data_IF_628144977724
#
_entry.id   IF_628144977724
#
_cell.length_a   1.000
_cell.length_b   1.000
_cell.length_c   1.000
_cell.angle_alpha   90.00
_cell.angle_beta   90.00
_cell.angle_gamma   90.00
#
_symmetry.space_group_name_H-M   'P 1'
#
loop_
_entity.id
_entity.type
_entity.pdbx_description
1 polymer ?
#
# COMPACT_ATOMS: atom_id res chain seq x y z
N UNK A 1 8.61 -10.45 0.39
CA UNK A 1 9.94 -9.81 0.51
C UNK A 1 10.42 -9.53 -0.78
N UNK A 2 10.54 -8.62 -1.40
CA UNK A 2 11.33 -8.36 -3.06
C UNK A 2 12.38 -7.18 -2.50
N UNK A 3 13.29 -7.07 -3.11
CA UNK A 3 14.85 -6.57 -2.56
C UNK A 3 15.46 -6.14 -3.99
N UNK A 4 15.26 -5.23 -4.06
CA UNK A 4 16.30 -4.79 -5.84
C UNK A 4 17.43 -3.61 -4.91
N UNK A 5 18.83 -3.55 -6.02
CA UNK A 5 19.78 -2.52 -5.68
C UNK A 5 19.60 -1.32 -6.53
N UNK A 6 19.72 -0.07 -5.97
CA UNK A 6 19.97 1.17 -6.83
C UNK A 6 21.13 1.77 -6.77
N UNK A 7 22.07 2.27 -8.13
CA UNK A 7 22.81 3.38 -7.75
C UNK A 7 22.72 4.62 -8.09
N UNK A 8 21.77 4.94 -8.67
CA UNK A 8 21.45 6.46 -9.11
C UNK A 8 19.93 6.88 -8.29
N UNK A 9 19.23 5.96 -7.59
CA UNK A 9 18.14 6.07 -7.06
C UNK A 9 16.90 5.96 -8.31
N UNK A 10 17.26 5.88 -9.63
CA UNK A 10 15.92 6.02 -10.73
C UNK A 10 16.25 4.47 -11.12
N UNK A 11 17.13 3.68 -11.56
CA UNK A 11 17.35 2.73 -12.40
C UNK A 11 17.89 1.52 -11.27
N UNK A 12 17.16 0.49 -11.21
CA UNK A 12 17.13 -0.77 -10.03
C UNK A 12 17.36 -1.72 -11.16
N UNK A 13 17.88 -2.66 -10.50
CA UNK A 13 18.93 -3.80 -10.69
C UNK A 13 17.66 -4.92 -10.56
N UNK A 14 17.76 -6.62 -10.84
CA UNK A 14 16.93 -7.49 -10.60
C UNK A 14 16.48 -7.65 -9.39
N UNK A 15 15.41 -7.48 -9.11
CA UNK A 15 14.43 -7.93 -8.32
C UNK A 15 15.02 -9.00 -7.40
N UNK A 16 15.06 -9.37 -6.11
CA UNK A 16 15.19 -11.06 -5.57
C UNK A 16 13.91 -10.96 -5.01
N UNK A 17 13.11 -11.74 -4.65
CA UNK A 17 11.86 -12.13 -4.08
C UNK A 17 11.77 -13.57 -3.66
N UNK A 18 11.20 -13.36 -2.29
CA UNK A 18 11.37 -14.64 -1.53
C UNK A 18 10.35 -14.53 -0.60
N UNK A 19 9.22 -15.67 -0.08
CA UNK A 19 8.65 -15.09 1.04
C UNK A 19 9.31 -14.69 2.15
N UNK A 20 8.21 -13.46 2.89
CA UNK A 20 8.26 -13.15 3.75
C UNK A 20 8.51 -13.67 4.81
N UNK A 21 9.60 -14.32 6.19
CA UNK A 21 9.58 -14.76 7.15
C UNK A 21 8.56 -14.34 8.22
N UNK A 22 7.56 -15.41 8.49
CA UNK A 22 6.51 -14.83 9.69
C UNK A 22 7.19 -14.30 10.94
N UNK A 23 8.25 -14.70 11.51
CA UNK A 23 9.30 -14.35 13.00
C UNK A 23 10.11 -13.09 11.96
N UNK A 24 9.93 -11.89 12.90
CA UNK A 24 10.82 -10.78 13.06
C UNK A 24 12.22 -10.75 12.60
N UNK A 25 12.96 -11.61 13.40
CA UNK A 25 14.38 -11.45 13.79
C UNK A 25 14.88 -12.39 12.43
N UNK A 26 14.29 -13.86 12.16
CA UNK A 26 14.68 -14.22 10.95
C UNK A 26 14.24 -12.85 9.51
N UNK A 27 13.08 -12.78 9.18
CA UNK A 27 13.11 -11.42 8.63
C UNK A 27 13.81 -10.38 8.67
N UNK A 28 14.05 -9.89 9.61
CA UNK A 28 15.63 -8.92 9.48
C UNK A 28 16.62 -9.25 8.59
N UNK A 29 17.25 -10.90 9.11
CA UNK A 29 18.19 -11.10 8.74
C UNK A 29 18.12 -11.92 7.17
N UNK A 30 16.87 -12.32 6.71
CA UNK A 30 16.65 -11.68 5.40
C UNK A 30 17.08 -10.81 4.34
N UNK A 31 16.42 -9.70 4.82
CA UNK A 31 16.13 -8.77 4.33
C UNK A 31 17.82 -8.51 4.45
N UNK A 32 18.92 -8.37 5.24
CA UNK A 32 19.93 -7.94 5.68
C UNK A 32 21.03 -8.80 3.89
N UNK A 33 20.98 -10.26 4.14
CA UNK A 33 21.28 -11.28 3.18
C UNK A 33 20.72 -10.59 1.34
N UNK A 34 19.34 -10.63 1.95
CA UNK A 34 19.33 -9.84 0.05
C UNK A 34 19.99 -8.57 0.16
N UNK A 35 19.70 -7.65 0.29
CA UNK A 35 20.55 -6.30 0.63
C UNK A 35 21.73 -6.95 -0.03
N UNK A 36 22.88 -7.30 0.26
CA UNK A 36 23.76 -7.76 0.34
C UNK A 36 24.05 -8.55 -0.81
N UNK A 37 23.27 -9.31 -1.67
CA UNK A 37 23.08 -9.86 -2.55
C UNK A 37 23.27 -8.74 -3.69
N UNK A 38 21.77 -8.10 -3.37
CA UNK A 38 21.73 -7.25 -4.56
C UNK A 38 22.66 -6.09 -5.01
N UNK A 39 23.24 -5.87 -3.89
CA UNK A 39 24.55 -4.79 -3.37
C UNK A 39 25.32 -5.12 -4.15
N UNK A 40 25.73 -6.53 -4.43
CA UNK A 40 27.08 -6.86 -4.69
C UNK A 40 28.34 -7.49 -3.61
N UNK A 41 27.73 -6.38 -2.36
CA UNK A 41 28.50 -6.86 -1.48
C UNK A 41 28.91 -5.42 -0.76
N UNK A 42 28.88 -4.23 -2.15
CA UNK A 42 28.62 -2.79 -2.08
C UNK A 42 28.06 -1.93 -0.85
N UNK A 43 29.01 -0.98 0.05
CA UNK A 43 28.24 -0.39 1.07
C UNK A 43 27.03 0.25 0.68
N UNK A 44 25.90 -0.02 1.71
CA UNK A 44 24.35 0.52 1.73
C UNK A 44 24.29 1.82 1.98
N UNK A 45 24.26 3.15 0.99
CA UNK A 45 24.62 4.54 1.55
C UNK A 45 22.65 4.76 2.10
N UNK A 46 21.68 4.09 1.90
CA UNK A 46 20.12 4.11 2.48
C UNK A 46 19.16 3.47 2.01
N UNK A 47 18.71 3.02 2.56
CA UNK A 47 17.36 2.42 2.20
C UNK A 47 16.01 2.61 1.99
N UNK A 48 15.16 2.66 0.67
CA UNK A 48 13.52 2.87 0.90
C UNK A 48 13.02 1.72 0.61
N UNK A 49 11.86 2.15 1.54
CA UNK A 49 10.55 0.82 1.03
C UNK A 49 9.08 0.77 1.76
N UNK A 50 8.72 -0.06 1.11
CA UNK A 50 6.58 0.02 1.86
C UNK A 50 6.68 -1.39 2.59
N UNK A 51 5.97 -1.23 3.55
CA UNK A 51 5.83 -2.36 4.50
C UNK A 51 3.98 -2.57 4.24
N UNK A 52 3.05 -3.84 3.67
CA UNK A 52 2.20 -4.01 4.46
C UNK A 52 1.70 -4.08 5.78
N UNK A 53 1.14 -2.85 5.57
CA UNK A 53 0.24 -2.73 7.52
C UNK A 53 1.02 -1.05 7.84
N UNK A 54 0.46 -0.61 8.40
CA UNK A 54 0.23 0.41 9.59
C UNK A 54 1.43 0.69 10.44
N UNK A 55 2.33 1.63 9.97
CA UNK A 55 3.19 2.11 11.08
C UNK A 55 3.07 3.04 12.09
N UNK A 56 4.11 3.51 13.07
CA UNK A 56 3.64 4.40 14.20
C UNK A 56 4.06 5.57 13.64
N UNK A 57 3.34 6.83 14.12
CA UNK A 57 3.44 8.20 13.62
C UNK A 57 4.74 8.66 13.21
N UNK A 58 5.77 8.20 13.52
CA UNK A 58 7.23 8.18 13.62
C UNK A 58 7.89 7.76 12.45
N UNK A 59 6.86 6.31 11.74
CA UNK A 59 7.70 5.64 10.83
C UNK A 59 8.70 4.43 11.86
N UNK A 60 8.61 4.53 13.06
CA UNK A 60 9.27 3.87 13.95
C UNK A 60 9.13 2.07 13.88
N UNK A 61 7.77 1.93 14.26
CA UNK A 61 7.44 1.03 14.67
C UNK A 61 6.34 0.30 13.84
N UNK A 62 6.34 -1.08 13.51
CA UNK A 62 5.26 -1.77 12.84
C UNK A 62 4.31 -2.12 13.99
N UNK A 63 3.05 -1.53 13.66
CA UNK A 63 1.90 -1.88 14.95
C UNK A 63 1.41 -3.08 14.43
N UNK A 64 0.51 -3.42 14.07
CA UNK A 64 -0.40 -4.43 13.50
C UNK A 64 -1.15 -4.76 12.07
N UNK A 65 -0.94 -6.23 11.86
CA UNK A 65 -1.10 -6.69 10.55
C UNK A 65 -1.62 -8.09 10.60
N UNK A 66 -2.35 -8.28 10.26
CA UNK A 66 -3.05 -9.63 10.33
C UNK A 66 -2.18 -10.63 9.91
N UNK A 67 -1.14 -10.28 8.41
CA UNK A 67 -0.62 -10.93 7.23
C UNK A 67 0.87 -11.32 7.88
N UNK A 68 1.23 -10.15 9.58
CA UNK A 68 2.60 -10.22 9.66
C UNK A 68 2.59 -10.26 11.58
N UNK A 69 1.84 -11.60 11.96
CA UNK A 69 1.20 -11.05 13.31
C UNK A 69 2.57 -10.96 14.26
N UNK A 70 3.46 -11.48 13.75
CA UNK A 70 5.02 -11.59 14.66
C UNK A 70 5.96 -10.79 14.52
N UNK A 71 5.31 -9.59 13.71
CA UNK A 71 5.91 -8.17 13.57
C UNK A 71 5.35 -7.36 14.27
N UNK A 72 4.34 -7.13 14.83
CA UNK A 72 3.42 -6.17 15.45
C UNK A 72 4.15 -5.88 17.20
N UNK A 73 4.49 -4.93 17.10
CA UNK A 73 5.20 -4.04 17.54
C UNK A 73 6.34 -3.92 17.87
N UNK A 74 7.03 -4.28 16.60
CA UNK A 74 8.59 -4.58 16.81
C UNK A 74 9.08 -2.65 16.27
N UNK A 75 10.65 -2.42 16.63
CA UNK A 75 10.71 -1.16 16.11
C UNK A 75 11.63 -1.36 14.78
N UNK A 76 10.81 -1.46 13.62
CA UNK A 76 10.91 -2.36 12.02
C UNK A 76 12.41 -1.20 11.81
N UNK A 77 12.17 0.23 11.99
CA UNK A 77 13.04 0.79 11.29
C UNK A 77 14.78 0.85 11.92
N UNK A 78 14.80 0.66 13.27
CA UNK A 78 15.76 0.35 14.27
C UNK A 78 16.73 -0.70 13.76
N UNK A 79 15.48 -1.78 13.34
CA UNK A 79 16.04 -3.25 13.49
C UNK A 79 16.73 -3.06 11.74
N UNK A 80 16.05 -2.63 10.97
CA UNK A 80 16.39 -2.54 9.30
C UNK A 80 17.77 -1.42 9.29
N UNK A 81 17.92 -0.41 10.19
CA UNK A 81 18.92 0.13 10.50
C UNK A 81 20.11 -0.30 10.60
N UNK A 82 20.19 -1.67 11.67
CA UNK A 82 21.02 -1.62 12.25
C UNK A 82 21.75 -3.09 11.09
N UNK A 83 20.67 -3.82 10.72
CA UNK A 83 20.97 -4.98 9.75
C UNK A 83 22.09 -4.33 8.54
N UNK A 84 21.23 -2.95 8.23
CA UNK A 84 21.95 -2.68 6.50
C UNK A 84 22.95 -1.32 6.70
N UNK A 85 23.18 -0.85 8.00
CA UNK A 85 24.22 -0.09 8.27
C UNK A 85 23.93 1.19 7.30
N UNK A 86 22.83 1.46 7.55
CA UNK A 86 22.45 2.51 6.79
C UNK A 86 21.23 3.16 7.15
N UNK A 87 21.31 4.34 6.91
CA UNK A 87 19.49 5.07 7.05
C UNK A 87 18.41 3.95 6.11
N UNK A 88 17.22 4.34 7.04
CA UNK A 88 16.01 3.88 6.48
C UNK A 88 14.80 4.37 6.36
N UNK A 89 14.24 4.81 5.46
CA UNK A 89 13.06 5.67 5.26
C UNK A 89 11.92 4.86 4.38
N UNK A 90 11.26 4.39 5.15
CA UNK A 90 10.22 3.34 4.92
C UNK A 90 8.49 3.54 5.30
N UNK A 91 7.75 3.43 4.65
CA UNK A 91 6.25 3.93 4.85
C UNK A 91 5.18 2.47 4.67
N UNK A 92 4.00 2.85 4.53
CA UNK A 92 2.93 1.66 4.54
C UNK A 92 3.09 1.63 2.40
N UNK A 93 3.39 0.72 2.00
CA UNK A 93 3.47 -0.04 0.75
C UNK A 93 2.20 1.00 -0.23
N UNK A 94 0.61 1.05 -0.07
CA UNK A 94 0.68 1.58 -0.69
C UNK A 94 0.87 3.28 -0.70
N UNK A 95 1.33 4.16 0.32
CA UNK A 95 2.31 4.80 0.20
C UNK A 95 3.33 5.56 -0.43
N UNK A 96 3.96 4.17 -0.22
CA UNK A 96 5.45 4.45 -1.39
C UNK A 96 4.51 4.10 -3.24
N UNK A 97 4.02 3.53 -2.95
CA UNK A 97 3.21 3.55 -4.79
C UNK A 97 3.13 5.05 -5.06
N UNK A 98 2.10 5.19 -4.26
CA UNK A 98 1.30 7.00 -4.46
C UNK A 98 2.53 7.97 -4.89
N UNK A 99 3.48 7.59 -3.82
CA UNK A 99 4.67 8.57 -3.87
C UNK A 99 5.22 8.46 -5.49
N UNK A 100 5.54 6.80 -5.55
CA UNK A 100 5.98 6.97 -6.89
C UNK A 100 5.24 7.35 -8.04
N UNK A 101 4.21 7.02 -8.50
CA UNK A 101 3.16 7.64 -9.60
C UNK A 101 3.39 9.33 -9.39
N UNK A 102 3.16 10.11 -8.37
CA UNK A 102 2.96 11.20 -8.27
C UNK A 102 4.59 11.83 -8.65
N UNK A 103 5.43 11.24 -8.32
CA UNK A 103 6.76 12.10 -8.70
C UNK A 103 7.25 11.44 -10.03
N UNK A 104 7.06 10.51 -10.38
CA UNK A 104 7.91 9.70 -11.49
C UNK A 104 6.82 8.62 -12.66
N UNK A 105 5.63 8.99 -12.32
CA UNK A 105 4.16 8.44 -12.76
C UNK A 105 3.17 8.91 -13.73
N UNK A 106 1.65 8.77 -13.46
CA UNK A 106 0.87 9.02 -14.13
C UNK A 106 0.35 10.48 -13.41
N UNK A 107 0.91 10.75 -11.74
CA UNK A 107 0.43 11.82 -11.47
C UNK A 107 2.23 12.83 -11.14
N UNK A 108 2.61 12.96 -12.19
CA UNK A 108 3.64 13.77 -12.34
C UNK A 108 3.54 15.38 -12.66
N UNK A 109 3.91 15.84 -12.22
CA UNK A 109 3.88 17.43 -12.59
C UNK A 109 2.36 18.51 -11.92
N UNK A 110 1.87 17.30 -11.23
CA UNK A 110 0.61 18.05 -10.45
C UNK A 110 0.94 18.25 -9.09
N UNK A 111 0.67 19.16 -8.38
CA UNK A 111 0.99 19.62 -6.71
C UNK A 111 0.34 18.81 -5.93
N UNK A 112 -0.97 18.26 -5.96
CA UNK A 112 -1.52 17.82 -5.15
C UNK A 112 -2.31 16.11 -5.55
N UNK A 113 -1.41 15.39 -5.58
CA UNK A 113 -2.14 13.82 -5.89
C UNK A 113 -2.74 12.59 -5.08
N UNK A 114 -4.18 12.43 -5.42
CA UNK A 114 -4.72 11.57 -4.41
C UNK A 114 -4.06 10.13 -5.16
N UNK A 115 -3.73 9.28 -4.84
CA UNK A 115 -3.51 7.77 -5.22
C UNK A 115 -4.13 7.24 -4.92
N UNK A 116 -5.09 6.20 -5.55
CA UNK A 116 -6.19 4.94 -4.59
C UNK A 116 -5.51 3.69 -5.40
N UNK A 117 -5.42 2.76 -4.71
CA UNK A 117 -5.16 1.58 -5.30
C UNK A 117 -6.51 0.51 -5.15
N UNK A 118 -7.23 -0.19 -5.67
CA UNK A 118 -7.84 -1.42 -5.88
C UNK A 118 -6.99 -2.22 -5.95
N UNK A 119 -7.36 -3.23 -5.24
CA UNK A 119 -6.51 -4.76 -5.36
C UNK A 119 -6.77 -5.69 -4.48
N UNK A 120 -6.43 -6.64 -3.80
CA UNK A 120 -6.75 -7.67 -2.72
C UNK A 120 -7.72 -6.79 -1.68
N UNK A 121 -7.16 -5.51 -1.17
CA UNK A 121 -7.78 -4.34 -0.94
C UNK A 121 -8.22 -2.93 -1.19
N UNK A 122 -8.73 -2.04 -0.94
CA UNK A 122 -8.43 -0.34 -1.36
C UNK A 122 -7.75 0.17 -0.35
N UNK A 123 -6.85 0.86 -0.95
CA UNK A 123 -6.15 1.86 -0.20
C UNK A 123 -5.39 3.27 -0.94
N UNK A 124 -4.80 3.89 -0.24
CA UNK A 124 -4.69 5.17 -1.15
C UNK A 124 -3.94 6.72 -0.16
N UNK A 125 -3.46 7.67 -0.64
CA UNK A 125 -2.41 8.23 0.17
C UNK A 125 -2.48 9.37 -0.60
N UNK A 126 -2.45 10.74 0.08
CA UNK A 126 -2.93 11.84 -0.70
C UNK A 126 -1.16 12.49 -0.72
N UNK A 127 -0.86 12.91 -1.95
CA UNK A 127 0.38 13.53 -1.90
C UNK A 127 0.79 15.20 -2.51
N UNK A 128 1.44 15.41 -1.75
CA UNK A 128 1.60 17.27 -1.46
C UNK A 128 2.84 17.59 -2.21
N UNK A 129 2.60 18.49 -3.52
CA UNK A 129 4.31 18.76 -3.83
C UNK A 129 5.46 17.69 -3.81
N UNK A 130 5.65 16.45 -4.10
CA UNK A 130 6.17 15.49 -4.32
C UNK A 130 6.59 14.82 -2.99
N UNK A 131 5.66 15.12 -1.94
CA UNK A 131 6.02 14.58 -0.64
C UNK A 131 4.40 13.86 -0.18
N UNK A 132 4.96 12.74 0.50
CA UNK A 132 3.69 12.03 1.28
C UNK A 132 3.15 13.16 2.04
N UNK A 133 1.75 13.25 2.24
CA UNK A 133 0.86 14.51 3.16
C UNK A 133 1.07 14.19 4.53
N UNK A 134 0.95 15.10 5.11
CA UNK A 134 1.13 14.75 6.56
C UNK A 134 -0.39 14.31 7.13
N UNK A 135 -0.24 12.93 7.81
CA UNK A 135 -1.45 12.72 8.32
C UNK A 135 -1.60 11.94 9.77
N UNK A 136 -2.41 11.60 10.88
CA UNK A 136 -2.49 11.38 12.08
C UNK A 136 -1.88 9.69 11.90
N UNK A 137 -2.73 8.88 11.14
CA UNK A 137 -3.08 7.51 10.91
C UNK A 137 -3.11 7.04 9.34
N UNK A 138 -2.02 7.82 8.46
CA UNK A 138 -2.31 7.80 7.02
C UNK A 138 -3.86 8.21 6.51
N UNK A 139 -4.23 7.47 5.54
CA UNK A 139 -4.82 7.67 4.37
C UNK A 139 -5.78 6.71 3.92
N UNK A 140 -6.97 6.44 4.16
CA UNK A 140 -7.58 5.01 4.28
C UNK A 140 -8.55 5.05 3.42
N UNK A 141 -8.71 5.75 2.39
CA UNK A 141 -9.86 5.86 1.69
C UNK A 141 -11.24 4.56 1.49
N UNK A 142 -10.39 3.13 1.57
CA UNK A 142 -11.12 2.17 1.40
C UNK A 142 -11.87 1.36 2.87
N UNK A 143 -12.14 2.54 3.82
CA UNK A 143 -12.98 2.74 4.91
C UNK A 143 -13.56 3.75 5.09
N UNK A 144 -13.85 4.52 4.45
CA UNK A 144 -14.91 5.21 3.98
C UNK A 144 -15.92 4.41 4.04
N UNK A 145 -17.00 4.92 5.39
CA UNK A 145 -18.56 4.13 4.70
C UNK A 145 -19.38 5.02 4.38
N UNK A 146 -20.20 4.75 2.86
CA UNK A 146 -21.14 5.31 1.87
C UNK A 146 -22.20 4.50 1.71
N UNK A 147 -22.43 3.31 2.91
CA UNK A 147 -24.11 2.68 2.45
C UNK A 147 -24.17 2.30 4.24
N UNK A 148 -24.27 3.31 4.97
CA UNK A 148 -24.95 3.25 6.64
C UNK A 148 -25.66 2.17 6.70
N UNK A 149 -26.33 2.12 5.60
CA UNK A 149 -27.95 1.22 6.06
C UNK A 149 -27.66 -0.34 5.38
N UNK A 150 -26.72 -0.40 5.10
CA UNK A 150 -26.11 -1.64 4.12
C UNK A 150 -27.62 -2.43 3.47
N UNK A 151 -27.93 -1.20 2.28
CA UNK A 151 -28.91 -1.72 1.37
C UNK A 151 -27.74 -2.27 0.60
N UNK A 152 -26.88 -2.32 0.17
CA UNK A 152 -25.90 -2.67 -0.77
C UNK A 152 -25.53 -3.97 -0.48
N UNK A 153 -25.96 -4.59 0.87
CA UNK A 153 -25.55 -6.17 1.00
C UNK A 153 -23.95 -6.43 0.72
N UNK A 154 -22.91 -5.04 1.50
CA UNK A 154 -21.55 -5.94 1.31
C UNK A 154 -21.33 -7.03 2.44
N UNK A 155 -20.44 -7.59 2.25
CA UNK A 155 -19.54 -8.67 2.87
C UNK A 155 -18.40 -7.99 3.85
N UNK A 156 -18.51 -8.07 5.17
CA UNK A 156 -17.42 -7.57 6.41
C UNK A 156 -16.33 -8.26 5.90
N UNK A 157 -14.78 -8.37 5.24
CA UNK A 157 -13.58 -8.60 5.40
C UNK A 157 -12.97 -7.37 5.47
N UNK A 158 -12.59 -7.61 6.87
CA UNK A 158 -11.82 -6.25 7.37
C UNK A 158 -11.96 -5.06 8.14
N UNK A 159 -13.15 -4.80 7.46
CA UNK A 159 -13.79 -3.70 7.80
C UNK A 159 -15.26 -3.79 8.14
N UNK A 160 -16.08 -2.80 8.65
CA UNK A 160 -17.13 -2.57 8.83
C UNK A 160 -18.20 -3.03 7.77
N UNK A 161 -18.24 -3.45 6.88
CA UNK A 161 -19.13 -3.83 5.94
C UNK A 161 -19.99 -3.51 4.95
N UNK A 162 -19.45 -1.90 5.49
CA UNK A 162 -20.48 -0.81 4.90
C UNK A 162 -19.62 0.27 4.00
N UNK A 163 -18.08 0.10 3.91
CA UNK A 163 -16.97 0.54 3.72
C UNK A 163 -16.88 0.54 2.20
N UNK A 164 -15.91 1.06 1.24
CA UNK A 164 -15.66 1.27 0.17
C UNK A 164 -15.09 -0.31 -0.57
N UNK A 165 -13.91 -0.81 0.46
CA UNK A 165 -13.47 -1.93 0.86
C UNK A 165 -14.04 -3.36 0.61
N UNK A 166 -14.88 -3.32 1.61
CA UNK A 166 -16.24 -4.09 1.29
C UNK A 166 -17.29 -3.98 0.27
N UNK A 167 -17.26 -3.59 -0.81
CA UNK A 167 -17.71 -3.41 -1.65
C UNK A 167 -16.97 -4.03 -3.11
N UNK A 168 -15.58 -2.89 -3.19
CA UNK A 168 -15.44 -3.35 -4.66
C UNK A 168 -14.01 -3.86 -3.98
N UNK A 169 -13.25 -4.13 -3.29
CA UNK A 169 -11.94 -5.25 -3.52
C UNK A 169 -11.73 -6.55 -3.54
N UNK A 170 -10.89 -7.04 -4.15
CA UNK A 170 -10.22 -7.82 -5.23
C UNK A 170 -10.95 -9.57 -3.94
N UNK A 171 -10.93 -9.11 -2.66
CA UNK A 171 -10.86 -10.02 -1.57
C UNK A 171 -12.79 -9.92 -1.28
N UNK A 172 -13.23 -9.20 -0.81
CA UNK A 172 -14.73 -8.77 -0.99
C UNK A 172 -15.61 -9.35 -1.97
N UNK A 173 -15.29 -9.27 -3.45
CA UNK A 173 -15.55 -9.78 -4.21
C UNK A 173 -15.55 -11.27 -4.40
N UNK A 174 -14.22 -11.80 -4.47
CA UNK A 174 -14.23 -12.96 -4.54
C UNK A 174 -15.24 -14.18 -3.57
N UNK A 175 -15.06 -13.60 -1.89
CA UNK A 175 -16.34 -13.89 -1.11
C UNK A 175 -17.70 -13.98 -1.38
N UNK A 176 -18.14 -12.58 -2.07
CA UNK A 176 -19.50 -12.38 -2.39
C UNK A 176 -19.90 -13.54 -3.40
N UNK A 177 -19.21 -13.32 -4.38
CA UNK A 177 -18.96 -14.41 -5.57
C UNK A 177 -19.01 -15.65 -6.02
N UNK A 178 -17.89 -16.18 -4.88
CA UNK A 178 -17.01 -17.52 -4.74
C UNK A 178 -16.25 -17.45 -6.39
N UNK A 179 -16.10 -16.33 -6.78
CA UNK A 179 -14.77 -16.26 -7.95
C UNK A 179 -13.94 -15.08 -7.83
N UNK A 180 -12.86 -15.41 -8.29
CA UNK A 180 -11.50 -14.50 -8.16
C UNK A 180 -11.94 -12.92 -9.13
N UNK A 181 -11.66 -12.04 -8.98
CA UNK A 181 -12.20 -11.06 -9.99
C UNK A 181 -12.02 -11.01 -11.57
N UNK A 182 -10.73 -11.78 -11.75
CA UNK A 182 -10.07 -12.03 -13.09
C UNK A 182 -10.94 -13.30 -13.71
N UNK A 183 -11.47 -13.58 -12.80
CA UNK A 183 -12.34 -15.21 -13.59
C UNK A 183 -14.26 -14.57 -14.03
N UNK A 184 -14.55 -13.32 -13.97
CA UNK A 184 -16.12 -12.27 -13.95
C UNK A 184 -15.67 -11.75 -15.38
N UNK A 185 -16.50 -12.56 -16.62
CA UNK A 185 -16.44 -11.51 -17.31
C UNK A 185 -17.87 -11.41 -17.82
N UNK A 186 -18.60 -10.66 -16.67
CA UNK A 186 -19.95 -10.13 -16.91
C UNK A 186 -19.63 -8.54 -17.25
N UNK A 187 -19.98 -7.74 -18.07
CA UNK A 187 -19.78 -6.14 -18.05
C UNK A 187 -21.16 -5.70 -17.16
N UNK A 188 -21.91 -6.48 -17.03
CA UNK A 188 -22.94 -5.59 -16.10
C UNK A 188 -22.16 -5.33 -14.67
N UNK A 189 -21.90 -6.41 -14.30
CA UNK A 189 -20.72 -6.71 -13.03
C UNK A 189 -20.01 -5.52 -12.80
N UNK A 190 -19.11 -5.42 -13.61
CA UNK A 190 -17.91 -4.61 -13.86
C UNK A 190 -18.12 -2.84 -13.71
N UNK A 191 -19.79 -3.00 -14.57
CA UNK A 191 -20.35 -1.53 -14.30
C UNK A 191 -20.89 -0.97 -12.99
N UNK A 192 -21.32 -1.91 -12.17
CA UNK A 192 -22.07 -1.63 -11.21
C UNK A 192 -20.39 -1.00 -10.22
N UNK A 193 -19.42 -2.10 -10.09
CA UNK A 193 -18.64 -2.13 -9.17
C UNK A 193 -17.76 -0.91 -9.53
N UNK A 194 -17.74 -0.48 -11.41
CA UNK A 194 -17.44 0.63 -11.27
C UNK A 194 -17.74 1.83 -10.72
N UNK A 195 -19.68 1.92 -11.03
CA UNK A 195 -19.95 2.82 -10.56
C UNK A 195 -19.94 3.01 -8.86
N UNK A 196 -20.05 1.97 -7.49
CA UNK A 196 -19.26 2.02 -6.79
C UNK A 196 -18.51 2.44 -6.07
N UNK A 197 -17.30 2.34 -6.92
CA UNK A 197 -15.60 2.70 -7.02
C UNK A 197 -15.85 4.59 -7.22
N UNK A 198 -16.83 4.92 -8.53
CA UNK A 198 -17.29 6.11 -8.69
C UNK A 198 -17.78 7.64 -7.30
N UNK A 199 -18.44 6.60 -6.59
CA UNK A 199 -18.83 7.05 -5.36
C UNK A 199 -17.77 7.12 -4.31
N UNK A 200 -17.12 6.18 -4.35
CA UNK A 200 -15.64 6.56 -3.32
C UNK A 200 -14.79 7.36 -3.60
N UNK A 201 -14.91 7.45 -5.16
CA UNK A 201 -13.77 8.25 -5.49
C UNK A 201 -13.94 9.89 -5.56
N UNK A 202 -15.30 9.94 -5.71
CA UNK A 202 -15.97 11.53 -5.20
C UNK A 202 -16.04 12.12 -4.29
N UNK A 203 -15.98 10.75 -3.00
CA UNK A 203 -15.92 11.46 -1.33
C UNK A 203 -14.20 11.59 -1.31
N UNK A 204 -13.14 11.15 -1.85
CA UNK A 204 -12.07 10.96 -2.01
C UNK A 204 -11.69 12.40 -2.38
N UNK A 205 -12.20 12.64 -3.91
CA UNK A 205 -11.92 14.26 -4.44
C UNK A 205 -12.81 15.59 -3.47
N UNK A 206 -13.81 15.27 -2.50
CA UNK A 206 -14.46 16.23 -2.33
C UNK A 206 -13.25 16.51 -0.83
N UNK A 207 -13.19 15.39 0.02
CA UNK A 207 -12.19 15.73 1.08
C UNK A 207 -10.92 16.00 1.05
N UNK A 208 -9.96 15.67 -0.41
CA UNK A 208 -8.33 15.64 -0.33
C UNK A 208 -8.34 17.44 -0.88
N UNK A 209 -9.43 17.20 -2.05
CA UNK A 209 -9.06 18.43 -3.06
C UNK A 209 -7.97 17.88 -4.19
N UNK A 210 -7.52 16.84 -4.48
CA UNK A 210 -6.92 16.71 -5.45
C UNK A 210 -6.59 17.42 -7.06
N UNK A 211 -5.58 17.83 -7.32
CA UNK A 211 -5.42 18.46 -8.48
C UNK A 211 -5.68 16.93 -9.78
N UNK A 212 -5.52 15.99 -9.14
CA UNK A 212 -5.25 15.02 -10.07
C UNK A 212 -5.47 13.60 -9.17
N UNK A 213 -6.56 12.30 -9.41
CA UNK A 213 -6.66 11.06 -8.85
C UNK A 213 -5.86 9.93 -9.99
N UNK A 214 -4.78 9.18 -9.03
CA UNK A 214 -4.73 8.24 -10.21
C UNK A 214 -4.68 7.03 -9.63
N UNK A 215 -5.47 6.05 -10.53
CA UNK A 215 -6.14 4.37 -9.69
C UNK A 215 -5.25 3.98 -10.13
N UNK A 216 -4.66 3.12 -8.92
CA UNK A 216 -4.01 1.76 -9.44
C UNK A 216 -4.77 0.91 -9.16
N UNK A 217 -4.27 -0.67 -8.86
CA UNK A 217 -4.02 -2.29 -8.32
C UNK A 217 -3.61 -3.25 -9.75
N UNK A 218 -4.60 -4.31 -9.29
CA UNK A 218 -3.95 -5.20 -9.91
C UNK A 218 -5.24 -6.30 -10.19
#
# INVERSE_FOLDING_TARGET
MRVASSKDGVTFGEPKIVPTPKDFDAGIQMLATLAREVSGGEPITAAGGGIAGPLSRDKATFLNSPHLAGWSGKPIKKAMEEALGAPVFIDNDTAIVGLGEAVSGAGKGYGIVAYVTVSTGVGGVRIVNGAIDVSAMGFEPGHQIFDAGGALHATSVGGNGHDLEGYVSGTSISERYGKKPYEITDEAFWDEMARLLAHGLNNTIVHWSPDVVVLGGS
#
